data_IF_171181950687
#
_entry.id   IF_171181950687
#
_cell.length_a   1.000
_cell.length_b   1.000
_cell.length_c   1.000
_cell.angle_alpha   90.00
_cell.angle_beta   90.00
_cell.angle_gamma   90.00
#
_symmetry.space_group_name_H-M   'P 1'
#
loop_
_entity.id
_entity.type
_entity.pdbx_description
1 polymer ?
#
# COMPACT_ATOMS: atom_id res chain seq x y z
N UNK A 1 -2.10 23.57 -1.57
CA UNK A 1 -1.47 21.69 -1.98
C UNK A 1 -0.19 22.17 -3.20
N UNK A 2 0.78 21.47 -2.77
CA UNK A 2 1.70 21.71 -3.73
C UNK A 2 1.67 21.37 -4.92
N UNK A 3 1.00 22.36 -5.51
CA UNK A 3 0.94 22.32 -7.00
C UNK A 3 0.32 20.76 -7.39
N UNK A 4 -0.49 20.39 -6.77
CA UNK A 4 -1.34 19.11 -7.37
C UNK A 4 -0.65 17.51 -6.30
N UNK A 5 0.46 18.00 -5.84
CA UNK A 5 1.47 16.73 -5.35
C UNK A 5 0.93 16.60 -4.22
N UNK A 6 -0.26 16.48 -3.60
CA UNK A 6 -0.42 16.69 -2.11
C UNK A 6 0.35 16.68 -0.96
N UNK A 7 0.44 16.39 0.52
CA UNK A 7 1.62 16.92 1.07
C UNK A 7 2.93 16.30 1.00
N UNK A 8 4.23 16.74 1.34
CA UNK A 8 5.00 16.14 1.01
C UNK A 8 5.24 14.52 2.41
N UNK A 9 6.09 13.55 2.04
CA UNK A 9 6.13 12.07 2.92
C UNK A 9 7.82 12.15 2.99
N UNK A 10 7.98 11.44 3.54
CA UNK A 10 8.83 10.08 3.90
C UNK A 10 8.95 9.04 3.27
N UNK A 11 9.44 8.20 3.04
CA UNK A 11 9.49 6.95 2.18
C UNK A 11 9.16 5.84 3.61
N UNK A 12 8.20 5.12 3.59
CA UNK A 12 8.00 4.52 4.80
C UNK A 12 7.57 2.59 4.17
N UNK A 13 7.40 2.49 3.18
CA UNK A 13 7.60 1.27 2.66
C UNK A 13 5.70 1.21 2.43
N UNK A 14 5.21 2.34 2.86
CA UNK A 14 3.36 2.73 2.45
C UNK A 14 3.32 3.15 0.77
N UNK A 15 2.37 2.90 0.28
CA UNK A 15 1.97 3.82 -1.11
C UNK A 15 1.83 4.87 -0.36
N UNK A 16 1.86 5.96 -1.42
CA UNK A 16 0.77 7.34 -0.93
C UNK A 16 -0.17 7.23 -1.78
N UNK A 17 -1.45 7.92 -1.11
CA UNK A 17 -2.37 7.77 -1.95
C UNK A 17 -3.16 9.35 -1.47
N UNK A 18 -3.59 10.19 -2.58
CA UNK A 18 -3.82 11.48 -2.96
C UNK A 18 -5.48 11.51 -2.10
N UNK A 19 -6.05 10.89 -2.26
CA UNK A 19 -7.69 10.56 -1.76
C UNK A 19 -8.01 9.31 -0.91
N UNK A 20 -9.13 9.32 -0.74
CA UNK A 20 -9.64 8.50 0.79
C UNK A 20 -10.84 7.90 -0.09
N UNK A 21 -11.14 6.36 -0.06
CA UNK A 21 -12.30 6.27 -0.19
C UNK A 21 -13.66 6.86 -0.63
N UNK A 22 -14.06 7.91 0.42
CA UNK A 22 -14.62 8.95 0.03
C UNK A 22 -14.58 10.08 -0.90
N UNK A 23 -13.52 10.36 -1.61
CA UNK A 23 -13.16 10.91 -2.73
C UNK A 23 -12.51 12.40 -1.97
N UNK A 24 -12.79 12.51 -0.61
CA UNK A 24 -11.58 13.49 0.17
C UNK A 24 -10.29 13.60 -0.03
N UNK A 25 -9.82 14.63 0.01
CA UNK A 25 -7.99 14.76 0.27
C UNK A 25 -7.55 14.26 1.31
N UNK A 26 -6.58 13.01 1.35
CA UNK A 26 -5.73 12.63 2.48
C UNK A 26 -4.64 14.12 3.32
N UNK A 27 -5.01 13.73 4.08
CA UNK A 27 -4.28 14.77 5.02
C UNK A 27 -2.65 14.28 5.46
N UNK A 28 -2.34 13.16 5.82
CA UNK A 28 -1.41 12.17 5.92
C UNK A 28 -1.77 11.33 4.58
N UNK A 29 -0.93 11.29 3.45
CA UNK A 29 -0.98 10.35 2.53
C UNK A 29 -0.47 9.26 2.34
N UNK A 30 -0.79 8.36 3.71
CA UNK A 30 -0.74 6.89 4.18
C UNK A 30 -1.50 6.54 4.71
N UNK A 31 -2.42 6.36 4.01
CA UNK A 31 -3.72 6.22 4.73
C UNK A 31 -3.87 4.30 5.14
N UNK A 32 -3.29 4.27 6.01
CA UNK A 32 -3.61 2.80 6.88
C UNK A 32 -4.52 1.59 5.75
N UNK A 33 -5.83 1.92 6.42
CA UNK A 33 -6.26 0.96 5.92
C UNK A 33 -6.32 0.46 4.47
N UNK A 34 -6.39 1.65 3.38
CA UNK A 34 -5.87 1.34 2.06
C UNK A 34 -4.70 0.77 1.71
N UNK A 35 -3.50 0.80 2.56
CA UNK A 35 -2.43 -0.02 2.15
C UNK A 35 -2.65 -1.28 2.98
N UNK A 36 -3.62 -1.64 3.78
CA UNK A 36 -4.21 -2.83 4.53
C UNK A 36 -4.84 -3.37 3.55
N UNK A 37 -5.71 -2.97 2.38
CA UNK A 37 -6.48 -3.77 1.23
C UNK A 37 -5.63 -3.91 0.15
N UNK A 38 -4.31 -2.96 0.26
CA UNK A 38 -3.85 -3.45 -1.28
C UNK A 38 -2.55 -4.62 -0.78
N UNK A 39 -1.93 -4.28 0.70
CA UNK A 39 -1.72 -6.21 1.22
C UNK A 39 -1.97 -7.20 1.08
N UNK A 40 -3.47 -7.15 0.93
CA UNK A 40 -4.17 -8.25 1.08
C UNK A 40 -4.53 -8.76 -0.53
N UNK A 41 -4.81 -7.67 -1.28
CA UNK A 41 -5.09 -7.88 -2.99
C UNK A 41 -4.01 -8.39 -3.81
N UNK A 42 -2.98 -8.49 -2.98
CA UNK A 42 -1.48 -8.48 -3.60
C UNK A 42 -1.40 -10.03 -3.21
N UNK A 43 -1.46 -10.23 -2.08
CA UNK A 43 -1.16 -11.13 -1.80
C UNK A 43 -2.81 -12.50 -2.31
N UNK A 44 -3.34 -12.36 -2.34
CA UNK A 44 -4.75 -12.57 -3.39
C UNK A 44 -4.39 -13.01 -4.54
N UNK A 45 -3.58 -12.31 -5.69
CA UNK A 45 -3.19 -11.85 -6.65
C UNK A 45 -1.82 -12.66 -7.30
N UNK A 46 -1.77 -12.73 -5.96
CA UNK A 46 0.06 -13.92 -5.89
C UNK A 46 -0.52 -15.36 -6.94
N UNK A 47 -1.24 -16.17 -5.85
CA UNK A 47 -1.30 -17.44 -6.94
C UNK A 47 -2.04 -17.62 -7.90
N UNK A 48 -2.96 -16.50 -8.31
CA UNK A 48 -3.77 -16.61 -9.23
C UNK A 48 -2.42 -16.02 -10.58
N UNK A 49 -1.73 -15.12 -10.32
CA UNK A 49 -0.27 -14.90 -11.19
C UNK A 49 0.97 -16.29 -11.32
N UNK A 50 0.70 -16.78 -10.33
CA UNK A 50 1.34 -18.14 -10.28
C UNK A 50 0.68 -19.15 -11.61
N UNK A 51 -0.37 -19.02 -11.57
CA UNK A 51 -1.39 -20.45 -11.96
C UNK A 51 -1.28 -20.04 -13.56
N UNK A 52 -0.90 -18.61 -13.90
CA UNK A 52 -0.87 -18.39 -15.48
C UNK A 52 -0.01 -18.33 -16.09
N UNK A 53 1.41 -19.03 -15.15
CA UNK A 53 2.43 -18.78 -15.18
C UNK A 53 3.28 -17.09 -15.56
N UNK A 54 3.16 -16.56 -14.84
CA UNK A 54 3.55 -15.23 -14.20
C UNK A 54 4.35 -15.04 -13.30
N UNK A 55 5.10 -15.94 -12.86
CA UNK A 55 6.28 -16.46 -11.81
C UNK A 55 6.98 -14.89 -11.54
N UNK A 56 7.82 -14.09 -12.30
CA UNK A 56 8.30 -12.90 -11.91
C UNK A 56 6.92 -11.53 -11.31
N UNK A 57 6.03 -11.84 -12.18
CA UNK A 57 4.66 -10.77 -11.47
C UNK A 57 4.15 -10.92 -10.25
N UNK A 58 3.98 -12.66 -9.80
CA UNK A 58 3.53 -13.33 -8.46
C UNK A 58 4.66 -13.40 -7.51
N UNK A 59 5.98 -12.89 -8.26
CA UNK A 59 7.31 -12.41 -7.20
C UNK A 59 7.42 -11.49 -6.60
N UNK A 60 7.19 -10.10 -7.59
CA UNK A 60 6.95 -9.02 -7.27
C UNK A 60 5.45 -8.51 -6.49
N UNK A 61 4.40 -9.14 -6.81
CA UNK A 61 3.32 -8.84 -6.27
C UNK A 61 3.26 -9.20 -5.00
N UNK A 62 4.20 -10.38 -4.36
CA UNK A 62 4.50 -11.25 -2.73
C UNK A 62 5.41 -10.30 -2.44
N UNK A 63 6.24 -10.03 -2.94
CA UNK A 63 7.43 -9.08 -2.47
C UNK A 63 6.70 -7.73 -1.75
N UNK A 64 5.82 -7.10 -2.74
CA UNK A 64 5.47 -5.38 -2.28
C UNK A 64 4.47 -5.79 -1.31
N UNK A 65 3.31 -7.19 -1.23
CA UNK A 65 2.54 -7.42 -0.15
C UNK A 65 3.19 -7.31 1.35
N UNK A 66 4.65 -7.78 1.48
CA UNK A 66 5.18 -8.48 2.47
C UNK A 66 5.92 -7.09 3.11
N UNK A 67 5.80 -5.82 1.61
CA UNK A 67 6.69 -4.61 1.95
C UNK A 67 5.58 -3.86 2.75
N UNK A 68 4.55 -3.79 2.78
CA UNK A 68 3.27 -3.00 3.13
C UNK A 68 3.08 -4.12 4.48
N UNK A 69 3.36 -4.80 4.51
CA UNK A 69 3.02 -5.75 6.03
C UNK A 69 3.89 -5.00 6.81
N UNK A 70 5.01 -5.06 6.75
CA UNK A 70 6.02 -4.61 7.51
C UNK A 70 5.81 -3.34 7.50
N UNK A 71 5.45 -2.46 6.42
CA UNK A 71 5.65 -0.81 7.03
C UNK A 71 3.93 -0.51 7.71
N UNK A 72 2.96 -1.04 7.63
CA UNK A 72 1.88 -0.73 8.67
C UNK A 72 2.16 -1.63 9.87
N UNK A 73 3.28 -2.39 10.19
CA UNK A 73 3.59 -2.82 11.29
C UNK A 73 4.13 -1.72 12.26
N UNK A 74 5.28 -1.26 11.19
CA UNK A 74 6.03 -0.16 11.89
C UNK A 74 5.70 1.56 12.07
N UNK A 75 4.61 1.55 11.26
CA UNK A 75 4.10 3.05 11.17
C UNK A 75 2.93 3.21 11.33
N UNK A 76 2.42 1.84 11.57
CA UNK A 76 0.21 2.21 11.71
C UNK A 76 -0.18 1.70 12.98
N UNK A 77 1.16 1.38 14.23
CA UNK A 77 0.33 1.57 15.23
C UNK A 77 0.82 1.85 16.22
N UNK A 78 -0.23 2.45 17.24
CA UNK A 78 0.41 3.82 18.27
C UNK A 78 -0.22 3.18 19.71
N UNK A 79 0.28 3.32 20.51
CA UNK A 79 -0.11 3.23 21.81
C UNK A 79 -1.10 4.20 22.09
N UNK A 80 -2.40 4.02 22.75
CA UNK A 80 -3.40 4.85 23.04
C UNK A 80 -3.62 4.84 24.61
#
# INVERSE_FOLDING_TARGET
MEHGRGYPVKYTGLIKGGFRASDDATVYSYNIPENAFACVALREVTPLLQALGAADLAGAAKSLSLTLQQAITAHGIVNH
#
